data_IF_693281413853
#
_entry.id   IF_693281413853
#
_cell.length_a   1.000
_cell.length_b   1.000
_cell.length_c   1.000
_cell.angle_alpha   90.00
_cell.angle_beta   90.00
_cell.angle_gamma   90.00
#
_symmetry.space_group_name_H-M   'P 1'
#
loop_
_entity.id
_entity.type
_entity.pdbx_description
1 polymer ?
#
# COMPACT_ATOMS: atom_id res chain seq x y z
N UNK A 1 3.93 4.99 2.92
CA UNK A 1 4.50 4.29 1.88
C UNK A 1 5.45 3.16 2.60
N UNK A 2 5.96 2.84 3.78
CA UNK A 2 6.30 1.51 4.15
C UNK A 2 5.99 0.84 5.29
N UNK A 3 6.14 -0.25 5.94
CA UNK A 3 5.65 -0.59 7.38
C UNK A 3 5.96 -0.11 8.64
N UNK A 4 7.12 0.98 8.43
CA UNK A 4 6.95 1.65 9.55
C UNK A 4 6.34 2.67 10.52
N UNK A 5 5.14 2.41 9.35
CA UNK A 5 4.03 3.29 10.52
C UNK A 5 4.63 4.63 10.90
N UNK A 6 5.07 5.59 10.04
CA UNK A 6 5.79 7.27 10.34
C UNK A 6 3.76 7.71 10.72
N UNK A 7 4.36 8.82 11.78
CA UNK A 7 3.08 9.88 12.10
C UNK A 7 3.83 10.76 11.58
N UNK A 8 3.08 11.53 10.41
CA UNK A 8 3.22 13.01 9.97
C UNK A 8 1.91 13.79 10.36
N UNK A 9 2.74 15.07 10.14
CA UNK A 9 2.22 16.22 10.60
C UNK A 9 1.88 16.63 8.69
N UNK A 10 1.05 17.08 8.18
CA UNK A 10 0.65 17.43 7.00
C UNK A 10 -0.09 19.19 6.86
N UNK A 11 1.02 20.11 6.26
CA UNK A 11 0.46 21.70 6.46
C UNK A 11 -0.39 21.90 5.00
N UNK A 12 -1.63 22.07 4.97
CA UNK A 12 -2.31 22.64 4.00
C UNK A 12 -2.53 23.78 4.24
N UNK A 13 -2.54 24.27 2.56
CA UNK A 13 -3.30 25.91 2.37
C UNK A 13 -3.94 25.30 1.53
N UNK A 14 -5.05 25.76 0.84
CA UNK A 14 -6.13 25.95 -0.19
C UNK A 14 -6.21 24.79 -1.19
N UNK A 15 -6.26 23.56 -0.28
CA UNK A 15 -6.30 22.07 -0.79
C UNK A 15 -4.77 22.09 -1.76
N UNK A 16 -3.84 22.75 -1.31
CA UNK A 16 -2.39 22.09 -1.61
C UNK A 16 -1.35 22.00 -0.68
N UNK A 17 -0.45 20.93 -0.29
CA UNK A 17 0.10 20.00 0.57
C UNK A 17 1.47 20.95 0.27
N UNK A 18 1.80 22.04 1.47
CA UNK A 18 3.21 22.85 1.39
C UNK A 18 4.01 21.99 2.41
N UNK A 19 3.93 21.41 3.36
CA UNK A 19 5.09 20.42 3.79
C UNK A 19 4.58 19.76 4.72
N UNK A 20 5.17 18.12 4.61
CA UNK A 20 5.46 17.60 5.99
C UNK A 20 6.31 17.15 6.91
N UNK A 21 5.71 17.16 8.22
CA UNK A 21 6.65 17.22 9.43
C UNK A 21 6.63 15.47 9.73
N UNK A 22 7.41 15.67 10.64
CA UNK A 22 7.43 14.25 11.96
C UNK A 22 6.96 14.88 12.85
N UNK A 23 6.38 14.77 14.34
CA UNK A 23 6.00 14.67 15.20
C UNK A 23 7.12 14.76 16.41
N UNK A 24 7.72 14.87 17.12
CA UNK A 24 9.09 14.86 17.96
C UNK A 24 8.76 13.11 19.01
N UNK A 25 7.15 13.80 18.98
CA UNK A 25 6.51 12.71 20.39
C UNK A 25 5.94 11.32 19.68
N UNK A 26 5.76 11.18 18.37
CA UNK A 26 5.77 10.32 17.04
C UNK A 26 6.29 8.66 18.18
N UNK A 27 5.13 7.79 18.58
CA UNK A 27 5.74 6.48 18.63
C UNK A 27 6.85 6.03 17.65
N UNK A 28 6.23 5.73 16.59
CA UNK A 28 7.09 5.14 15.46
C UNK A 28 8.05 5.31 14.90
N UNK A 29 8.13 6.73 14.77
CA UNK A 29 9.08 7.41 14.10
C UNK A 29 10.24 8.44 14.73
N UNK A 30 9.40 9.04 16.23
CA UNK A 30 10.37 9.63 17.16
C UNK A 30 10.70 11.50 16.29
N UNK A 31 10.06 11.79 15.58
CA UNK A 31 10.67 13.03 14.89
C UNK A 31 11.36 12.88 13.57
N UNK A 32 11.62 11.79 13.30
CA UNK A 32 12.15 11.33 11.63
C UNK A 32 11.23 10.73 10.97
N UNK A 33 11.66 10.82 9.65
CA UNK A 33 10.91 10.80 8.28
C UNK A 33 12.05 10.62 7.44
N UNK A 34 11.75 9.71 6.23
CA UNK A 34 12.98 9.46 5.14
C UNK A 34 12.29 10.57 3.70
N UNK A 35 13.27 10.67 3.32
CA UNK A 35 13.27 11.36 1.88
C UNK A 35 11.40 11.39 1.47
N UNK A 36 10.84 10.17 1.20
CA UNK A 36 9.95 9.75 0.58
C UNK A 36 8.82 10.20 1.44
N UNK A 37 8.67 10.22 2.71
CA UNK A 37 7.57 10.83 3.43
C UNK A 37 7.91 12.19 3.59
N UNK A 38 9.30 12.61 3.78
CA UNK A 38 9.05 14.43 3.64
C UNK A 38 8.24 14.99 2.26
N UNK A 39 9.00 14.65 1.45
CA UNK A 39 9.26 15.09 0.30
C UNK A 39 8.91 14.55 -1.20
N UNK A 40 8.10 13.47 -0.95
CA UNK A 40 7.33 12.82 -2.23
C UNK A 40 5.84 13.17 -2.46
N UNK A 41 5.29 14.09 -1.56
CA UNK A 41 3.77 15.34 -1.93
C UNK A 41 3.65 15.59 -3.08
N UNK A 42 4.80 15.95 -3.84
CA UNK A 42 5.14 16.62 -4.90
C UNK A 42 4.10 16.05 -6.10
N UNK A 43 3.68 14.55 -6.45
CA UNK A 43 2.98 14.12 -7.03
C UNK A 43 1.23 14.01 -6.41
N UNK A 44 1.25 14.98 -5.65
CA UNK A 44 -0.21 14.96 -5.31
C UNK A 44 -0.48 16.66 -5.99
N UNK A 45 0.47 17.61 -6.07
CA UNK A 45 0.21 18.30 -6.78
C UNK A 45 0.66 18.69 -8.08
N UNK A 46 1.26 17.72 -8.51
CA UNK A 46 1.41 17.61 -9.98
C UNK A 46 0.45 18.26 -11.02
N UNK A 47 0.78 19.09 -12.01
CA UNK A 47 -0.27 19.39 -12.78
C UNK A 47 -0.79 18.55 -13.60
N UNK A 48 0.06 16.90 -13.96
CA UNK A 48 -0.17 16.01 -15.01
C UNK A 48 -1.24 15.30 -14.11
N UNK A 49 -0.92 15.22 -12.64
CA UNK A 49 -1.98 14.25 -12.18
C UNK A 49 -3.45 14.11 -12.81
N UNK A 50 -3.50 12.60 -13.24
CA UNK A 50 -4.97 12.27 -13.52
C UNK A 50 -6.33 12.90 -12.59
N UNK A 51 -7.40 13.58 -12.71
CA UNK A 51 -8.24 13.68 -11.84
C UNK A 51 -9.90 13.18 -12.74
N UNK A 52 -9.71 12.70 -13.57
CA UNK A 52 -11.06 12.46 -14.62
C UNK A 52 -10.31 11.29 -15.36
N UNK A 53 -11.61 9.82 -15.64
CA UNK A 53 -11.17 8.70 -15.71
C UNK A 53 -10.88 8.88 -17.31
N UNK A 54 -10.08 7.62 -17.77
CA UNK A 54 -9.11 8.01 -19.06
C UNK A 54 -10.19 6.46 -19.48
N UNK A 55 -10.68 6.41 -21.09
CA UNK A 55 -11.17 5.48 -21.51
C UNK A 55 -10.58 5.22 -22.95
N UNK A 56 -9.57 4.21 -23.36
CA UNK A 56 -8.66 4.26 -24.59
C UNK A 56 -9.78 3.97 -25.74
N UNK A 57 -9.68 5.00 -26.63
CA UNK A 57 -11.10 4.73 -28.15
C UNK A 57 -9.61 4.60 -29.14
N UNK A 58 -9.99 3.88 -29.85
CA UNK A 58 -8.97 3.87 -31.17
C UNK A 58 -7.47 3.76 -31.11
N UNK A 59 -6.98 3.55 -29.81
CA UNK A 59 -5.82 3.23 -29.26
C UNK A 59 -5.14 4.68 -28.52
N UNK A 60 -5.92 5.76 -28.28
CA UNK A 60 -6.22 6.94 -27.92
C UNK A 60 -6.98 7.08 -26.66
N UNK A 61 -6.32 7.61 -25.61
CA UNK A 61 -6.65 7.83 -24.35
C UNK A 61 -8.06 9.14 -24.07
N UNK A 62 -9.03 9.27 -23.71
CA UNK A 62 -9.59 10.24 -24.35
C UNK A 62 -10.50 10.42 -22.59
N UNK A 63 -10.74 11.66 -21.82
CA UNK A 63 -11.55 12.22 -20.98
C UNK A 63 -12.58 11.15 -20.72
N UNK A 64 -13.28 10.97 -19.94
CA UNK A 64 -14.24 10.49 -19.68
C UNK A 64 -15.19 11.01 -18.31
N UNK A 65 -16.56 10.49 -18.49
CA UNK A 65 -17.52 10.85 -16.59
C UNK A 65 -17.11 9.56 -15.93
N UNK A 66 -17.46 9.55 -14.59
CA UNK A 66 -17.38 8.60 -13.82
C UNK A 66 -18.18 7.19 -14.03
N UNK A 67 -19.47 8.14 -14.79
CA UNK A 67 -20.84 7.17 -15.12
C UNK A 67 -20.27 6.26 -16.36
N UNK A 68 -19.99 6.96 -17.44
CA UNK A 68 -19.31 6.41 -18.89
C UNK A 68 -18.09 5.67 -18.52
N UNK A 69 -17.28 5.23 -17.44
CA UNK A 69 -16.11 4.43 -16.87
C UNK A 69 -16.79 3.25 -16.49
N UNK A 70 -17.89 3.56 -15.44
CA UNK A 70 -18.45 2.65 -14.71
C UNK A 70 -18.98 1.70 -16.11
N UNK A 71 -19.97 2.44 -16.92
CA UNK A 71 -20.78 1.57 -17.85
C UNK A 71 -19.89 1.06 -18.76
N UNK A 72 -18.87 1.11 -19.31
CA UNK A 72 -17.95 0.54 -19.71
C UNK A 72 -17.39 -0.64 -18.87
N UNK A 73 -16.66 -0.28 -17.65
CA UNK A 73 -16.09 -1.62 -17.20
C UNK A 73 -17.29 -2.78 -16.49
N UNK A 74 -18.56 -2.08 -16.57
CA UNK A 74 -19.94 -3.06 -16.55
C UNK A 74 -20.05 -4.03 -17.55
N UNK A 75 -19.94 -3.26 -18.68
CA UNK A 75 -20.21 -3.98 -20.08
C UNK A 75 -19.08 -5.31 -19.68
N UNK A 76 -17.67 -4.91 -19.91
CA UNK A 76 -17.11 -5.47 -20.40
C UNK A 76 -16.56 -6.58 -19.36
N UNK A 77 -16.80 -6.48 -17.90
CA UNK A 77 -16.91 -7.36 -16.93
C UNK A 77 -17.74 -8.69 -17.22
N UNK A 78 -19.07 -7.90 -17.81
CA UNK A 78 -20.53 -9.00 -18.42
C UNK A 78 -20.09 -9.72 -19.23
N UNK A 79 -19.82 -8.90 -20.21
CA UNK A 79 -19.29 -9.60 -21.26
C UNK A 79 -18.25 -10.74 -21.36
N UNK A 80 -17.01 -10.60 -20.60
CA UNK A 80 -15.66 -11.75 -20.20
C UNK A 80 -16.64 -12.44 -19.57
N UNK A 81 -17.48 -12.82 -18.11
CA UNK A 81 -18.40 -13.35 -17.61
C UNK A 81 -19.71 -14.21 -18.52
N UNK A 82 -19.99 -13.68 -18.78
CA UNK A 82 -20.81 -14.38 -19.88
C UNK A 82 -20.13 -15.21 -21.44
N UNK A 83 -19.00 -14.79 -21.64
CA UNK A 83 -18.47 -15.85 -22.83
C UNK A 83 -17.54 -16.79 -22.06
N UNK A 84 -16.63 -16.52 -20.62
CA UNK A 84 -15.47 -17.42 -20.11
C UNK A 84 -16.17 -17.47 -18.90
N UNK A 85 -17.44 -17.21 -18.09
CA UNK A 85 -17.61 -17.76 -16.97
C UNK A 85 -16.54 -16.66 -15.86
N UNK A 86 -17.52 -16.77 -14.66
CA UNK A 86 -16.91 -15.91 -13.32
C UNK A 86 -15.26 -16.23 -13.21
N UNK A 87 -14.80 -17.54 -13.35
CA UNK A 87 -13.36 -17.53 -12.96
C UNK A 87 -12.49 -17.11 -14.20
N UNK A 88 -12.74 -16.19 -15.24
CA UNK A 88 -11.92 -15.83 -16.14
C UNK A 88 -11.58 -13.72 -16.09
N UNK A 89 -12.38 -14.09 -14.28
CA UNK A 89 -12.09 -12.56 -13.79
C UNK A 89 -11.30 -12.87 -12.40
N UNK A 90 -10.43 -12.40 -12.43
CA UNK A 90 -9.46 -12.06 -10.73
C UNK A 90 -9.66 -10.88 -10.27
N UNK A 91 -9.01 -10.80 -9.10
CA UNK A 91 -9.31 -9.36 -8.37
C UNK A 91 -7.54 -9.59 -7.48
N UNK A 92 -6.89 -8.51 -7.04
CA UNK A 92 -6.09 -8.47 -6.32
C UNK A 92 -5.94 -6.93 -5.84
N UNK A 93 -6.63 -6.87 -4.33
CA UNK A 93 -6.39 -6.08 -3.18
C UNK A 93 -4.83 -5.64 -2.82
N UNK A 94 -4.54 -4.55 -2.35
CA UNK A 94 -3.49 -4.04 -1.95
C UNK A 94 -3.25 -3.31 -0.18
N UNK A 95 -2.21 -3.56 0.26
CA UNK A 95 -1.95 -3.28 1.65
C UNK A 95 -2.03 -1.76 2.03
N UNK A 96 -1.80 -0.94 0.52
CA UNK A 96 -1.53 0.01 0.40
C UNK A 96 -3.26 1.27 0.62
N UNK A 97 -4.21 -0.15 0.21
CA UNK A 97 -5.47 0.62 0.34
C UNK A 97 -6.19 0.47 1.97
N UNK A 98 -7.60 0.97 1.88
CA UNK A 98 -7.99 1.10 3.26
C UNK A 98 -8.53 -0.20 3.65
N UNK A 99 -9.19 -0.69 4.69
CA UNK A 99 -9.61 -1.44 5.04
C UNK A 99 -11.16 -1.90 4.29
N UNK A 100 -11.59 -0.75 4.35
CA UNK A 100 -12.84 -0.53 3.38
C UNK A 100 -12.56 -1.02 2.12
N UNK A 101 -11.40 -0.55 1.59
CA UNK A 101 -11.11 -0.36 0.17
C UNK A 101 -11.17 -2.31 -0.16
N UNK A 102 -10.77 -2.58 0.39
CA UNK A 102 -10.03 -4.19 0.89
C UNK A 102 -11.49 -5.09 0.75
N UNK A 103 -12.42 -4.69 1.73
CA UNK A 103 -13.44 -4.89 2.03
C UNK A 103 -13.95 -4.71 0.40
N UNK A 104 -14.55 -4.02 0.35
CA UNK A 104 -15.79 -3.83 -1.22
C UNK A 104 -15.02 -4.56 -2.29
N UNK A 105 -13.62 -4.45 -2.30
CA UNK A 105 -13.30 -5.34 -3.53
C UNK A 105 -13.30 -6.86 -3.45
N UNK A 106 -13.24 -7.26 -1.90
CA UNK A 106 -13.53 -8.90 -1.63
C UNK A 106 -14.97 -9.14 -1.85
N UNK A 107 -15.66 -7.82 -1.42
CA UNK A 107 -17.65 -8.38 -1.54
C UNK A 107 -18.02 -8.37 -3.32
N UNK A 108 -16.94 -7.21 -3.86
CA UNK A 108 -17.30 -7.00 -5.25
C UNK A 108 -16.63 -8.45 -6.46
N UNK A 109 -15.93 -9.24 -5.73
CA UNK A 109 -14.90 -10.33 -6.41
C UNK A 109 -16.24 -11.43 -6.25
N UNK A 110 -16.42 -11.63 -5.14
CA UNK A 110 -16.87 -12.69 -4.68
C UNK A 110 -19.01 -12.45 -4.99
N UNK A 111 -19.36 -11.51 -4.39
CA UNK A 111 -20.57 -11.26 -4.73
C UNK A 111 -21.49 -11.08 -6.12
N UNK A 112 -20.45 -10.19 -6.76
CA UNK A 112 -21.04 -9.65 -8.20
C UNK A 112 -20.21 -10.45 -9.32
N UNK A 113 -19.04 -10.67 -9.26
CA UNK A 113 -18.28 -11.36 -10.49
C UNK A 113 -18.86 -12.91 -10.15
N UNK A 114 -19.05 -13.50 -8.71
CA UNK A 114 -19.22 -14.68 -8.30
C UNK A 114 -18.04 -16.16 -8.54
N UNK A 115 -16.71 -15.44 -8.10
CA UNK A 115 -15.43 -16.09 -7.89
C UNK A 115 -14.68 -15.90 -6.56
N UNK A 116 -14.33 -16.84 -5.92
CA UNK A 116 -12.85 -16.78 -4.91
C UNK A 116 -11.78 -16.33 -5.75
N UNK A 117 -11.67 -16.16 -7.21
CA UNK A 117 -10.44 -15.51 -7.83
C UNK A 117 -9.64 -14.24 -7.07
N UNK A 118 -9.55 -13.99 -5.99
CA UNK A 118 -8.95 -12.41 -4.97
C UNK A 118 -7.99 -13.00 -4.41
N UNK A 119 -7.60 -12.00 -4.33
CA UNK A 119 -5.70 -12.06 -3.28
C UNK A 119 -5.06 -10.96 -2.60
N UNK A 120 -4.37 -10.12 -1.72
CA UNK A 120 -3.67 -9.10 -1.65
C UNK A 120 -2.29 -9.36 -2.00
N UNK A 121 -1.73 -8.18 -2.42
CA UNK A 121 -0.46 -7.82 -3.11
C UNK A 121 0.44 -8.66 -1.35
N UNK A 122 0.06 -8.77 -0.32
CA UNK A 122 0.98 -9.89 0.70
C UNK A 122 1.39 -11.16 0.36
N UNK A 123 0.44 -11.97 -0.41
CA UNK A 123 0.89 -13.21 -1.59
C UNK A 123 2.27 -13.24 -1.90
N UNK A 124 2.57 -12.75 -2.59
CA UNK A 124 3.92 -12.36 -3.23
C UNK A 124 5.29 -11.81 -2.42
N UNK A 125 4.76 -10.69 -1.54
CA UNK A 125 5.49 -9.64 -0.82
C UNK A 125 5.98 -10.26 0.12
N UNK A 126 5.15 -11.05 1.53
CA UNK A 126 5.70 -11.44 2.84
C UNK A 126 4.58 -12.31 3.39
N UNK A 127 3.91 -12.89 2.76
CA UNK A 127 3.14 -14.02 3.00
C UNK A 127 3.98 -15.21 3.46
N UNK A 128 5.08 -15.76 2.69
CA UNK A 128 6.00 -16.86 3.22
C UNK A 128 6.79 -16.54 4.39
N UNK A 129 7.15 -15.47 4.63
CA UNK A 129 7.96 -14.95 5.98
C UNK A 129 6.70 -15.14 7.06
N UNK A 130 5.43 -14.72 6.66
CA UNK A 130 4.50 -14.76 8.01
C UNK A 130 4.10 -15.84 8.30
N UNK A 131 4.30 -16.68 7.31
CA UNK A 131 3.87 -18.20 7.80
C UNK A 131 5.12 -19.17 8.49
N UNK A 132 6.22 -18.62 8.30
CA UNK A 132 8.03 -19.31 8.55
C UNK A 132 7.80 -18.93 9.82
N UNK A 133 6.99 -17.15 10.24
CA UNK A 133 6.99 -16.89 11.26
C UNK A 133 5.65 -17.97 12.54
N UNK A 134 5.00 -17.87 11.79
CA UNK A 134 3.90 -18.46 12.50
C UNK A 134 4.33 -19.85 13.22
N UNK A 135 5.12 -20.41 11.91
CA UNK A 135 5.30 -22.32 12.55
C UNK A 135 6.86 -22.18 13.23
N UNK A 136 7.65 -20.91 13.44
CA UNK A 136 9.01 -21.10 14.27
C UNK A 136 8.17 -20.39 16.03
N UNK A 137 7.42 -18.91 16.09
CA UNK A 137 7.58 -17.96 16.93
C UNK A 137 5.99 -18.26 17.61
N UNK A 138 4.67 -18.56 16.83
CA UNK A 138 3.37 -18.78 16.70
C UNK A 138 2.46 -17.20 16.34
N UNK A 139 3.29 -16.50 15.76
CA UNK A 139 3.13 -15.70 15.46
C UNK A 139 3.37 -14.67 14.24
N UNK A 140 2.07 -14.65 13.62
CA UNK A 140 2.89 -13.98 11.74
C UNK A 140 3.19 -12.74 11.87
N UNK A 141 3.39 -12.02 12.85
CA UNK A 141 4.02 -10.52 13.19
C UNK A 141 5.11 -10.36 14.09
N UNK A 142 5.74 -9.22 14.08
CA UNK A 142 7.22 -9.03 14.86
C UNK A 142 6.79 -8.96 15.94
N UNK A 143 7.64 -10.00 16.71
CA UNK A 143 7.94 -10.61 18.11
C UNK A 143 7.79 -9.34 19.18
N UNK A 144 8.77 -8.88 18.59
CA UNK A 144 9.84 -7.28 19.34
C UNK A 144 9.17 -5.82 19.04
N UNK A 145 9.16 -4.55 19.62
CA UNK A 145 8.90 -3.35 19.07
C UNK A 145 10.02 -3.20 18.13
N UNK A 146 10.04 -2.11 17.38
CA UNK A 146 11.43 -1.36 17.14
C UNK A 146 12.17 -0.53 17.84
N UNK A 147 11.22 -0.29 19.02
CA UNK A 147 12.44 0.29 20.23
C UNK A 147 13.14 -0.57 20.83
N UNK A 148 13.00 -1.98 21.07
CA UNK A 148 13.51 -3.16 21.49
C UNK A 148 15.19 -3.06 20.98
N UNK A 149 15.13 -2.32 19.63
CA UNK A 149 16.46 -2.55 19.09
C UNK A 149 17.73 -1.73 19.85
N UNK A 150 17.12 -0.94 20.86
CA UNK A 150 18.04 0.29 21.52
C UNK A 150 18.63 -0.58 22.48
N UNK A 151 18.07 -1.63 23.49
CA UNK A 151 18.69 -2.52 24.07
C UNK A 151 19.32 -3.89 23.97
N UNK A 152 19.75 -4.04 22.32
CA UNK A 152 20.56 -4.97 22.09
C UNK A 152 21.82 -4.80 22.27
N UNK A 153 22.69 -5.63 22.00
CA UNK A 153 24.10 -5.74 22.31
C UNK A 153 24.54 -6.16 20.75
N UNK A 154 23.93 -6.97 20.12
CA UNK A 154 23.87 -7.69 18.76
C UNK A 154 22.44 -8.03 18.10
N UNK A 155 23.04 -7.47 16.80
CA UNK A 155 21.89 -7.26 15.66
C UNK A 155 22.44 -8.19 14.36
N UNK A 156 21.84 -9.39 14.09
CA UNK A 156 21.81 -9.92 12.64
C UNK A 156 20.88 -9.68 11.99
N UNK A 157 21.11 -8.98 10.54
CA UNK A 157 20.14 -8.63 9.51
C UNK A 157 20.68 -9.70 8.14
N UNK A 158 19.33 -10.29 7.94
CA UNK A 158 19.50 -11.54 6.98
C UNK A 158 18.60 -11.28 5.85
N UNK A 159 19.17 -11.09 4.47
CA UNK A 159 17.77 -10.98 3.47
C UNK A 159 17.25 -9.47 3.72
N UNK A 160 17.96 -8.52 4.00
CA UNK A 160 17.51 -7.80 4.39
C UNK A 160 18.03 -6.50 4.06
N UNK A 161 17.41 -5.51 2.99
CA UNK A 161 18.28 -3.98 3.28
C UNK A 161 17.01 -2.72 3.97
N UNK A 162 17.53 -2.66 5.51
CA UNK A 162 16.11 -1.67 6.05
C UNK A 162 16.84 -0.44 5.56
N UNK A 163 17.74 -0.10 5.31
CA UNK A 163 17.71 1.37 4.96
C UNK A 163 17.26 2.02 3.89
N UNK A 164 17.47 1.00 2.70
CA UNK A 164 16.61 1.62 1.58
C UNK A 164 15.17 1.09 1.93
N UNK A 165 14.47 0.04 2.52
CA UNK A 165 13.35 -0.20 2.36
C UNK A 165 12.73 0.49 3.73
N UNK A 166 13.20 0.39 4.77
CA UNK A 166 12.83 0.78 5.82
C UNK A 166 13.29 2.41 6.41
N UNK A 167 13.86 2.86 5.86
CA UNK A 167 14.62 3.92 6.46
C UNK A 167 14.95 4.41 8.23
N UNK A 168 13.54 4.51 8.31
CA UNK A 168 13.73 5.27 10.05
C UNK A 168 14.29 3.96 10.59
N UNK A 169 13.55 2.48 10.59
CA UNK A 169 13.94 1.65 10.95
C UNK A 169 15.62 1.36 10.83
N UNK A 170 16.38 1.73 10.05
CA UNK A 170 17.47 0.96 9.43
C UNK A 170 18.35 2.45 10.19
N UNK A 171 18.22 3.70 10.22
CA UNK A 171 18.41 4.50 10.89
C UNK A 171 19.04 4.31 12.41
N UNK A 172 17.80 4.06 13.21
CA UNK A 172 17.84 3.26 14.47
C UNK A 172 18.81 2.30 14.79
N UNK A 173 18.95 1.48 14.19
CA UNK A 173 19.69 -0.15 14.15
C UNK A 173 21.30 0.87 13.69
N UNK A 174 21.35 1.81 13.16
CA UNK A 174 22.67 2.33 13.12
C UNK A 174 23.39 2.95 13.89
N UNK A 175 22.11 3.93 14.86
CA UNK A 175 22.56 4.54 15.86
C UNK A 175 22.92 3.53 16.83
N UNK A 176 22.45 2.45 16.78
CA UNK A 176 23.01 1.01 17.91
C UNK A 176 23.57 0.31 17.59
N UNK A 177 24.27 0.14 16.15
CA UNK A 177 25.64 -0.59 16.42
C UNK A 177 26.55 0.23 16.66
#
# INVERSE_FOLDING_TARGET
YCGVGCNLDVAVNAGTIKSIQAPYDAAANGGHTCLKGRFAFSFYNHPERLRTPLIKKDGVFVEATWDEAYDFIAAKLTQIKNDHGPDAIAGISSARCTNEENYIMQKFIRAVIGTNNIDSCARVCHSPTAIGMQRTFGTGAATNSVIDMQYTDCMMVIGANPTDAHPVTGAKMKQQA
#
